data_IF_843055204020
#
_entry.id   IF_843055204020
#
_cell.length_a   1.000
_cell.length_b   1.000
_cell.length_c   1.000
_cell.angle_alpha   90.00
_cell.angle_beta   90.00
_cell.angle_gamma   90.00
#
_symmetry.space_group_name_H-M   'P 1'
#
loop_
_entity.id
_entity.type
_entity.pdbx_description
1 polymer ?
#
# COMPACT_ATOMS: atom_id res chain seq x y z
N UNK A 1 -0.43 12.18 -13.54
CA UNK A 1 0.42 12.77 -14.27
C UNK A 1 0.62 13.99 -13.72
N UNK A 2 -0.06 14.65 -12.81
CA UNK A 2 0.98 15.97 -12.92
C UNK A 2 2.21 16.00 -10.80
N UNK A 3 2.24 15.04 -10.63
CA UNK A 3 2.77 15.04 -9.51
C UNK A 3 4.39 14.76 -10.11
N UNK A 4 4.49 13.96 -11.01
CA UNK A 4 6.23 14.01 -10.94
C UNK A 4 6.98 15.31 -11.21
N UNK A 5 6.36 16.39 -11.84
CA UNK A 5 6.53 17.78 -12.39
C UNK A 5 7.20 18.66 -10.83
N UNK A 6 7.04 18.36 -9.82
CA UNK A 6 7.09 18.79 -8.26
C UNK A 6 8.94 18.38 -8.20
N UNK A 7 8.74 17.00 -7.74
CA UNK A 7 10.50 16.06 -7.47
C UNK A 7 11.29 16.74 -8.54
N UNK A 8 10.73 16.51 -9.44
CA UNK A 8 12.06 17.23 -10.52
C UNK A 8 13.19 18.41 -10.82
N UNK A 9 11.86 19.40 -10.35
CA UNK A 9 12.27 20.74 -9.79
C UNK A 9 13.44 20.48 -8.49
N UNK A 10 13.09 20.45 -7.90
CA UNK A 10 13.69 20.39 -6.76
C UNK A 10 15.12 19.50 -6.82
N UNK A 11 14.95 19.05 -7.63
CA UNK A 11 16.63 18.29 -8.07
C UNK A 11 17.31 19.00 -9.30
N UNK A 12 16.96 19.75 -10.01
CA UNK A 12 16.94 20.42 -11.22
C UNK A 12 18.13 21.87 -10.15
N UNK A 13 17.06 22.31 -9.47
CA UNK A 13 17.98 23.24 -8.19
C UNK A 13 18.48 23.19 -7.81
N UNK A 14 19.17 22.10 -7.24
CA UNK A 14 20.38 21.82 -6.64
C UNK A 14 21.48 21.43 -8.00
N UNK A 15 21.36 21.34 -8.93
CA UNK A 15 22.82 21.12 -10.21
C UNK A 15 23.00 23.06 -11.00
N UNK A 16 22.69 23.89 -10.21
CA UNK A 16 22.61 25.28 -11.30
C UNK A 16 23.31 26.24 -10.52
N UNK A 17 24.35 25.64 -9.11
CA UNK A 17 25.31 26.40 -8.22
C UNK A 17 26.55 26.26 -8.77
N UNK A 18 27.10 25.56 -9.81
CA UNK A 18 28.77 25.72 -10.33
C UNK A 18 28.98 26.91 -11.32
N UNK A 19 29.63 28.07 -10.55
CA UNK A 19 30.32 28.68 -11.01
C UNK A 19 30.23 30.35 -11.76
N UNK A 20 30.53 31.16 -10.49
CA UNK A 20 30.67 32.39 -11.00
C UNK A 20 32.11 32.74 -9.73
N UNK A 21 33.04 32.87 -10.41
CA UNK A 21 34.15 33.46 -9.13
C UNK A 21 33.89 35.31 -9.91
N UNK A 22 33.77 35.45 -8.74
CA UNK A 22 33.80 36.86 -8.20
C UNK A 22 34.03 36.86 -6.58
N UNK A 23 35.62 37.41 -6.30
CA UNK A 23 35.71 37.49 -4.85
C UNK A 23 34.13 38.75 -4.04
N UNK A 24 32.98 38.27 -4.11
CA UNK A 24 31.89 38.72 -2.76
C UNK A 24 32.68 38.70 -1.37
N UNK A 25 32.77 39.74 -0.66
CA UNK A 25 32.56 39.48 0.03
C UNK A 25 31.49 39.20 0.96
N UNK A 26 31.10 37.64 1.50
CA UNK A 26 30.07 36.97 1.95
C UNK A 26 29.78 37.34 3.14
N UNK A 27 28.74 38.44 3.53
CA UNK A 27 28.36 38.43 4.74
C UNK A 27 27.62 37.19 4.86
N UNK A 28 28.72 35.89 5.77
CA UNK A 28 27.51 35.16 6.15
C UNK A 28 27.02 35.24 7.22
N UNK A 29 25.49 34.99 7.19
CA UNK A 29 24.52 35.22 8.14
C UNK A 29 24.91 33.64 9.02
N UNK A 30 24.39 33.87 10.36
CA UNK A 30 24.84 32.98 11.01
C UNK A 30 23.79 32.22 11.05
N UNK A 31 23.31 30.87 10.42
CA UNK A 31 22.37 30.08 9.93
C UNK A 31 22.28 28.91 11.01
N UNK A 32 23.04 28.90 12.55
CA UNK A 32 22.68 28.17 13.91
C UNK A 32 21.35 28.27 13.49
N UNK A 33 20.20 29.06 13.74
CA UNK A 33 19.07 29.12 14.28
C UNK A 33 18.20 28.30 12.77
N UNK A 34 18.56 28.16 11.80
CA UNK A 34 17.87 27.58 10.30
C UNK A 34 18.23 26.28 10.88
N UNK A 35 18.86 25.76 11.40
CA UNK A 35 19.35 24.48 11.52
C UNK A 35 18.37 23.43 12.79
N UNK A 36 17.78 24.93 13.47
CA UNK A 36 16.59 24.06 14.99
C UNK A 36 15.69 23.54 14.37
N UNK A 37 15.31 22.09 14.78
CA UNK A 37 14.23 21.77 14.23
C UNK A 37 14.72 19.58 14.06
N UNK A 38 13.72 18.86 13.47
CA UNK A 38 13.70 17.88 13.20
C UNK A 38 14.27 17.68 12.01
N UNK A 39 15.18 16.49 11.26
CA UNK A 39 15.65 16.12 10.33
C UNK A 39 16.08 14.77 9.59
N UNK A 40 15.42 14.31 8.64
CA UNK A 40 15.87 13.07 8.42
C UNK A 40 16.65 13.18 6.99
N UNK A 41 17.22 12.04 7.17
CA UNK A 41 18.57 11.82 6.00
C UNK A 41 18.08 10.13 5.14
N UNK A 42 18.20 10.39 4.03
CA UNK A 42 17.55 8.42 4.00
C UNK A 42 18.34 8.06 2.65
N UNK A 43 19.24 7.56 2.80
CA UNK A 43 20.16 6.61 1.48
C UNK A 43 19.66 5.47 1.59
N UNK A 44 20.62 4.09 0.65
CA UNK A 44 20.38 2.96 0.42
C UNK A 44 20.82 2.06 1.69
N UNK A 45 21.84 2.65 2.56
CA UNK A 45 22.28 1.79 3.42
C UNK A 45 22.63 2.50 4.91
N UNK A 46 21.70 3.93 4.65
CA UNK A 46 22.10 4.86 5.73
C UNK A 46 20.48 5.67 5.82
N UNK A 47 20.25 5.80 7.46
CA UNK A 47 18.91 6.75 7.78
C UNK A 47 18.90 7.14 9.07
N UNK A 48 18.87 8.07 8.79
CA UNK A 48 18.97 9.39 10.11
C UNK A 48 17.58 10.20 10.41
N UNK A 49 17.51 10.23 11.92
CA UNK A 49 16.92 11.30 11.97
C UNK A 49 17.93 12.09 13.07
N UNK A 50 17.90 13.60 12.93
CA UNK A 50 18.85 14.13 13.30
C UNK A 50 17.92 15.31 14.25
N UNK A 51 17.89 15.62 15.47
CA UNK A 51 16.77 16.37 16.02
C UNK A 51 17.90 17.49 16.85
N UNK A 52 17.82 18.59 16.41
CA UNK A 52 18.44 19.86 16.75
C UNK A 52 17.46 21.02 17.83
N UNK A 53 18.23 21.32 19.10
CA UNK A 53 17.30 22.12 19.65
C UNK A 53 18.23 23.29 19.70
N UNK A 54 17.70 24.52 20.17
CA UNK A 54 18.29 25.77 19.94
C UNK A 54 19.04 26.25 20.51
N UNK A 55 19.51 25.34 22.02
CA UNK A 55 20.63 25.92 23.10
C UNK A 55 22.20 24.56 22.13
N UNK A 56 21.65 24.17 21.07
CA UNK A 56 22.96 23.37 20.26
C UNK A 56 22.37 22.17 20.99
N UNK A 57 22.23 21.69 21.61
CA UNK A 57 21.89 19.71 22.19
C UNK A 57 21.28 19.42 20.85
N UNK A 58 21.80 18.00 21.16
CA UNK A 58 20.72 17.29 19.75
C UNK A 58 21.20 15.92 20.02
N UNK A 59 20.10 15.08 19.07
CA UNK A 59 19.61 13.69 19.29
C UNK A 59 19.79 13.02 18.20
N UNK A 60 20.43 12.30 18.07
CA UNK A 60 20.40 11.35 16.98
C UNK A 60 19.78 10.10 16.83
N UNK A 61 18.99 8.94 16.14
CA UNK A 61 18.21 7.85 15.77
C UNK A 61 18.65 7.50 14.08
N UNK A 62 18.91 6.21 14.57
CA UNK A 62 19.61 6.27 12.61
C UNK A 62 19.69 4.46 12.53
N UNK A 63 20.13 3.71 11.73
CA UNK A 63 20.48 2.76 10.98
C UNK A 63 21.49 2.64 9.86
N UNK A 64 22.43 2.45 10.08
CA UNK A 64 23.60 2.55 8.95
C UNK A 64 23.94 1.07 8.69
N UNK A 65 24.17 0.12 7.89
CA UNK A 65 24.80 -1.21 7.18
C UNK A 65 23.58 -2.32 7.73
N UNK A 66 22.71 -1.64 8.81
CA UNK A 66 21.88 -2.83 9.49
C UNK A 66 22.29 -2.63 10.76
N UNK A 67 23.11 -1.91 10.86
CA UNK A 67 23.21 -1.72 12.92
C UNK A 67 22.78 -0.34 13.28
N UNK A 68 21.75 -0.39 13.86
CA UNK A 68 21.10 0.79 14.29
C UNK A 68 21.20 1.16 15.81
N UNK A 69 20.86 2.72 16.23
CA UNK A 69 21.58 3.16 16.90
C UNK A 69 19.88 4.15 17.63
N UNK A 70 20.22 4.68 18.80
CA UNK A 70 18.82 4.63 19.28
C UNK A 70 18.92 5.94 20.95
N UNK A 71 18.75 7.50 20.48
CA UNK A 71 18.65 8.05 21.20
C UNK A 71 20.11 8.97 21.50
N UNK A 72 21.23 8.94 21.01
CA UNK A 72 22.38 9.08 20.80
C UNK A 72 22.40 10.85 20.88
N UNK A 73 22.93 11.08 22.18
CA UNK A 73 22.72 12.74 22.32
C UNK A 73 24.04 13.16 22.15
N UNK A 74 24.23 14.31 21.74
CA UNK A 74 25.10 15.20 21.02
C UNK A 74 25.42 16.61 21.13
N UNK A 75 26.13 16.96 20.78
CA UNK A 75 25.84 18.68 20.83
C UNK A 75 26.19 18.99 19.34
N UNK A 76 25.53 20.35 18.69
CA UNK A 76 25.67 20.78 17.16
C UNK A 76 25.81 21.93 17.37
N UNK A 77 27.76 22.54 17.22
CA UNK A 77 27.89 23.71 17.10
C UNK A 77 28.43 24.57 15.48
N UNK A 78 27.84 25.61 15.01
CA UNK A 78 27.88 26.03 13.89
C UNK A 78 28.68 27.42 13.60
N UNK A 79 29.77 27.50 13.09
CA UNK A 79 30.07 28.91 12.55
C UNK A 79 30.43 29.17 11.61
N UNK A 80 29.71 30.25 10.91
CA UNK A 80 29.72 30.30 9.36
C UNK A 80 29.08 29.10 8.94
N UNK A 81 29.38 28.63 8.02
CA UNK A 81 29.01 27.69 7.27
C UNK A 81 29.41 26.00 7.50
N UNK A 82 30.13 26.28 8.78
CA UNK A 82 31.50 25.12 9.38
C UNK A 82 29.98 24.25 10.43
N UNK A 83 29.97 23.22 10.72
CA UNK A 83 29.18 22.40 10.97
C UNK A 83 30.34 21.51 12.18
N UNK A 84 30.10 21.56 13.49
CA UNK A 84 30.64 20.40 14.48
C UNK A 84 29.27 19.74 14.67
N UNK A 85 29.34 18.19 14.94
CA UNK A 85 28.85 17.45 15.42
C UNK A 85 29.70 16.24 16.31
N UNK A 86 29.36 16.76 17.93
CA UNK A 86 29.86 15.49 18.62
C UNK A 86 28.61 14.45 19.75
N UNK A 87 28.92 13.41 19.11
CA UNK A 87 27.74 12.23 20.34
C UNK A 87 28.54 11.77 21.02
N UNK A 88 27.91 11.16 22.42
CA UNK A 88 28.11 10.39 23.12
C UNK A 88 28.51 9.07 22.54
N UNK A 89 28.57 8.64 21.77
CA UNK A 89 28.82 7.25 20.91
C UNK A 89 30.20 7.30 20.33
N UNK A 90 30.95 8.66 20.45
CA UNK A 90 32.46 8.91 19.51
C UNK A 90 32.13 9.05 18.04
N UNK A 91 30.86 8.90 17.46
CA UNK A 91 30.75 9.26 16.34
C UNK A 91 30.85 11.12 15.74
N UNK A 92 32.02 11.60 15.83
CA UNK A 92 31.78 12.62 15.61
C UNK A 92 32.41 13.34 14.09
N UNK A 93 30.96 13.94 13.88
CA UNK A 93 31.03 14.68 12.33
C UNK A 93 31.72 16.38 12.09
N UNK A 94 32.89 16.33 11.66
CA UNK A 94 32.87 17.98 10.97
C UNK A 94 32.69 18.43 9.48
N UNK A 95 32.30 19.26 8.96
CA UNK A 95 32.13 19.44 7.88
C UNK A 95 31.67 20.91 7.46
N UNK A 96 31.18 21.04 6.29
CA UNK A 96 30.26 22.55 5.62
C UNK A 96 28.99 22.10 5.45
N UNK A 97 28.15 22.90 5.76
CA UNK A 97 26.71 22.49 5.35
C UNK A 97 26.23 24.03 4.11
N UNK A 98 25.11 23.50 3.40
CA UNK A 98 24.17 24.50 3.21
C UNK A 98 23.07 24.26 3.17
N UNK A 99 22.52 25.07 3.37
CA UNK A 99 20.68 25.22 4.05
C UNK A 99 19.86 25.95 3.10
N UNK A 100 18.84 25.46 2.95
CA UNK A 100 17.37 26.40 2.53
C UNK A 100 16.66 26.08 4.02
N UNK A 101 16.14 26.72 4.61
CA UNK A 101 15.56 27.18 5.78
C UNK A 101 14.00 26.48 5.85
N UNK A 102 13.70 25.51 6.83
CA UNK A 102 12.41 25.09 6.70
C UNK A 102 12.35 23.77 5.70
N UNK A 103 13.28 23.52 4.86
CA UNK A 103 13.39 22.71 3.81
C UNK A 103 14.23 21.60 3.50
N UNK A 104 15.62 21.54 3.24
CA UNK A 104 16.57 20.72 3.65
C UNK A 104 18.00 21.58 4.10
N UNK A 105 18.72 20.43 4.25
CA UNK A 105 20.29 21.17 4.40
C UNK A 105 21.40 20.07 3.69
N UNK A 106 22.04 20.61 3.52
CA UNK A 106 23.33 19.66 3.08
C UNK A 106 25.23 19.75 3.39
N UNK A 107 24.82 18.47 4.15
CA UNK A 107 26.17 18.41 5.00
C UNK A 107 27.02 17.88 4.29
N UNK A 108 28.43 17.99 4.50
CA UNK A 108 29.89 18.14 3.21
C UNK A 108 30.78 17.58 4.37
N UNK A 109 30.68 16.54 4.65
CA UNK A 109 32.32 16.09 5.77
C UNK A 109 33.49 16.39 5.41
N UNK A 110 34.61 16.56 6.22
CA UNK A 110 35.41 16.71 5.97
C UNK A 110 36.08 15.24 5.70
N UNK A 111 35.87 14.40 5.73
CA UNK A 111 35.62 12.80 5.43
C UNK A 111 35.42 12.81 3.93
N UNK A 112 34.93 13.12 3.06
CA UNK A 112 34.50 13.80 1.82
C UNK A 112 33.03 12.93 1.54
N UNK A 113 32.73 12.48 2.65
CA UNK A 113 31.01 12.09 2.50
C UNK A 113 30.32 12.85 2.39
N UNK A 114 28.57 13.07 2.08
CA UNK A 114 27.88 13.80 1.53
C UNK A 114 26.24 13.32 1.74
N UNK A 115 25.65 14.07 2.64
CA UNK A 115 24.56 13.62 3.27
C UNK A 115 23.41 14.92 3.02
N UNK A 116 22.25 14.39 2.42
CA UNK A 116 21.07 15.67 2.38
C UNK A 116 19.74 15.71 3.30
N UNK A 117 20.21 15.87 4.14
CA UNK A 117 18.66 15.84 5.53
C UNK A 117 17.68 17.16 4.75
N UNK A 118 16.31 16.09 4.99
CA UNK A 118 14.97 17.25 4.59
C UNK A 118 14.62 17.28 6.73
N UNK A 119 13.83 18.45 6.11
CA UNK A 119 13.15 18.86 7.32
C UNK A 119 12.28 18.19 7.66
N UNK A 120 11.67 18.01 8.78
CA UNK A 120 10.52 16.32 8.88
C UNK A 120 9.67 17.71 9.65
N UNK A 121 8.17 17.92 9.43
CA UNK A 121 7.21 19.12 9.62
C UNK A 121 6.98 18.30 11.03
N UNK A 122 6.42 17.08 11.02
CA UNK A 122 5.68 16.10 11.82
C UNK A 122 6.26 15.15 12.08
N UNK A 123 5.68 14.42 13.24
CA UNK A 123 6.10 13.30 13.80
C UNK A 123 4.96 11.99 13.42
N UNK A 124 4.93 11.48 12.71
CA UNK A 124 4.39 10.54 12.20
C UNK A 124 3.95 9.24 12.88
N UNK A 125 4.66 9.21 14.21
CA UNK A 125 4.09 7.94 15.07
C UNK A 125 3.07 7.72 15.38
N UNK A 126 1.82 8.41 15.20
CA UNK A 126 0.53 8.51 15.99
C UNK A 126 0.11 8.20 15.18
N UNK A 127 0.10 8.83 13.74
CA UNK A 127 -1.20 8.81 12.05
C UNK A 127 -0.41 7.07 11.93
N UNK A 128 0.70 6.55 12.10
CA UNK A 128 0.88 5.45 11.44
C UNK A 128 -0.04 4.01 12.39
N UNK A 129 -0.03 4.34 12.94
CA UNK A 129 -1.33 3.04 14.14
C UNK A 129 -2.49 2.71 13.36
N UNK A 130 -2.17 1.24 12.86
CA UNK A 130 -4.04 0.99 12.55
C UNK A 130 -3.38 0.10 11.19
N UNK A 131 -4.50 -0.49 10.52
CA UNK A 131 -4.27 -1.27 9.22
C UNK A 131 -4.29 -0.55 7.94
N UNK A 132 -3.42 -1.01 6.84
CA UNK A 132 -3.17 -0.60 6.03
C UNK A 132 -3.59 -1.64 4.86
N UNK A 133 -4.14 -0.98 3.49
CA UNK A 133 -3.94 -1.79 2.58
C UNK A 133 -3.39 -1.24 1.74
N UNK A 134 -2.25 -1.52 0.83
CA UNK A 134 -1.79 -0.88 -0.89
C UNK A 134 -3.20 -0.13 -1.64
N UNK A 135 -2.57 0.97 -2.08
CA UNK A 135 -3.91 1.87 -2.45
C UNK A 135 -3.92 1.36 -4.28
N UNK A 136 -2.93 0.92 -4.64
CA UNK A 136 -2.66 1.06 -5.90
C UNK A 136 -3.59 -0.67 -7.08
N UNK A 137 -3.81 -1.62 -5.94
CA UNK A 137 -4.63 -3.20 -6.03
C UNK A 137 -3.50 -3.92 -6.02
N UNK A 138 -3.28 -5.31 -6.43
CA UNK A 138 -2.66 -6.39 -6.15
C UNK A 138 -1.52 -6.12 -7.04
N UNK A 139 -0.53 -6.61 -6.48
CA UNK A 139 0.77 -5.61 -6.26
C UNK A 139 1.87 -5.80 -6.69
N UNK A 140 2.32 -6.89 -6.78
CA UNK A 140 3.45 -7.87 -6.79
C UNK A 140 2.99 -8.80 -7.44
N UNK A 141 3.56 -9.83 -8.50
CA UNK A 141 3.23 -10.39 -9.04
C UNK A 141 3.47 -12.06 -8.61
N UNK A 142 3.59 -12.18 -7.13
CA UNK A 142 3.52 -13.27 -6.27
C UNK A 142 3.05 -13.43 -5.15
N UNK A 143 2.38 -11.25 -4.70
CA UNK A 143 1.80 -11.41 -3.30
C UNK A 143 0.66 -10.43 -3.87
N UNK A 144 -0.20 -10.67 -3.86
CA UNK A 144 -1.58 -10.24 -3.89
C UNK A 144 -2.11 -9.78 -2.31
N UNK A 145 -3.22 -9.37 -2.42
CA UNK A 145 -2.85 -7.68 -1.63
C UNK A 145 -2.35 -7.91 -0.22
N UNK A 146 -1.79 -7.10 0.58
CA UNK A 146 -0.74 -6.84 1.56
C UNK A 146 -1.60 -5.74 2.45
N UNK A 147 -1.65 -6.06 3.43
CA UNK A 147 -1.80 -5.73 4.81
C UNK A 147 -1.18 -5.20 5.51
N UNK A 148 -1.15 -4.32 6.00
CA UNK A 148 0.02 -3.95 7.41
C UNK A 148 -0.95 -3.38 8.16
N UNK A 149 -0.40 -4.04 9.30
CA UNK A 149 -0.93 -3.39 10.51
C UNK A 149 -0.26 -2.95 11.38
N UNK A 150 0.07 -1.42 12.09
CA UNK A 150 1.01 -1.20 12.85
C UNK A 150 0.14 -0.71 14.47
N UNK A 151 0.66 -1.87 14.94
CA UNK A 151 -0.10 -1.64 16.32
C UNK A 151 0.88 -0.46 17.63
N UNK A 152 0.29 0.01 18.55
CA UNK A 152 0.73 0.86 19.22
C UNK A 152 1.82 0.48 20.44
N UNK A 153 1.70 -0.83 20.39
CA UNK A 153 3.53 -1.90 21.24
C UNK A 153 4.69 -1.15 20.32
N UNK A 154 4.42 -1.13 18.97
CA UNK A 154 5.67 -0.84 18.11
C UNK A 154 5.65 -1.87 17.78
N UNK A 155 5.01 -2.86 17.01
CA UNK A 155 4.90 -4.64 16.20
C UNK A 155 4.05 -3.87 14.98
N UNK A 156 4.73 -4.08 14.03
CA UNK A 156 4.15 -3.86 12.51
C UNK A 156 4.16 -5.48 11.66
N UNK A 157 2.66 -5.79 11.83
CA UNK A 157 2.20 -6.98 11.26
C UNK A 157 2.07 -7.24 9.30
N UNK A 158 2.70 -7.76 8.63
CA UNK A 158 2.27 -7.59 7.35
C UNK A 158 1.61 -9.41 7.26
N UNK A 159 0.46 -9.03 6.60
CA UNK A 159 -0.54 -10.08 6.42
C UNK A 159 -0.47 -10.05 4.70
N UNK A 160 -0.60 -11.33 4.16
CA UNK A 160 -0.25 -11.50 2.62
C UNK A 160 -1.63 -13.04 2.59
N UNK A 161 -1.62 -12.85 1.13
CA UNK A 161 -2.28 -14.52 0.66
C UNK A 161 -1.52 -15.71 0.50
N UNK A 162 -1.65 -16.93 1.37
CA UNK A 162 -1.05 -18.06 1.15
C UNK A 162 -1.68 -18.71 0.17
N UNK A 163 -1.13 -19.13 -1.22
CA UNK A 163 -1.66 -19.79 -2.19
C UNK A 163 -1.94 -21.19 -1.20
N UNK A 164 -0.92 -21.84 -1.02
CA UNK A 164 -1.12 -22.98 -0.20
C UNK A 164 -1.94 -23.72 0.89
N UNK A 165 -2.38 -22.62 1.81
CA UNK A 165 -3.66 -22.51 2.75
C UNK A 165 -4.50 -22.12 2.28
N UNK A 166 -4.65 -21.33 1.15
CA UNK A 166 -6.06 -20.27 0.49
C UNK A 166 -6.82 -19.58 1.74
N UNK A 167 -5.68 -18.84 2.58
CA UNK A 167 -5.62 -18.02 3.28
C UNK A 167 -4.67 -16.80 3.76
N UNK A 168 -5.44 -15.80 3.88
CA UNK A 168 -4.56 -14.76 4.69
C UNK A 168 -3.49 -15.18 5.98
N UNK A 169 -2.45 -14.89 5.59
CA UNK A 169 -1.49 -15.37 6.71
C UNK A 169 -0.58 -14.02 6.82
N UNK A 170 0.09 -14.22 8.09
CA UNK A 170 1.54 -13.24 8.14
C UNK A 170 2.36 -13.69 7.95
N UNK A 171 3.18 -12.82 7.13
CA UNK A 171 4.02 -13.12 6.48
C UNK A 171 5.31 -12.66 7.03
N UNK A 172 5.28 -11.63 7.57
CA UNK A 172 6.26 -10.92 8.19
C UNK A 172 5.55 -10.13 9.29
N UNK A 173 6.41 -10.42 10.74
CA UNK A 173 6.66 -9.29 12.06
C UNK A 173 7.42 -8.71 12.20
N UNK A 174 7.39 -7.60 12.41
CA UNK A 174 8.85 -6.88 12.82
C UNK A 174 8.66 -5.69 13.98
N UNK A 175 8.97 -5.64 14.47
CA UNK A 175 9.46 -4.43 15.31
C UNK A 175 9.82 -3.14 14.75
N UNK A 176 9.07 -1.90 15.12
CA UNK A 176 8.97 -0.42 14.04
C UNK A 176 9.27 0.40 15.14
N UNK A 177 9.66 1.53 15.03
CA UNK A 177 9.83 2.76 15.60
C UNK A 177 9.63 3.58 14.72
N UNK A 178 8.76 4.93 14.96
CA UNK A 178 8.72 6.06 14.07
C UNK A 178 9.37 7.22 14.56
N UNK A 179 10.22 8.28 14.18
CA UNK A 179 10.99 9.25 14.52
C UNK A 179 10.85 10.27 13.32
N UNK A 180 9.88 11.19 13.70
CA UNK A 180 9.75 12.50 12.52
C UNK A 180 9.03 11.70 11.42
N UNK A 181 9.29 11.79 10.13
CA UNK A 181 9.15 10.81 8.95
C UNK A 181 9.58 9.63 8.44
N UNK A 182 10.40 9.14 9.04
CA UNK A 182 11.43 8.12 9.15
C UNK A 182 10.31 6.88 10.31
N UNK A 183 10.34 5.50 9.22
CA UNK A 183 9.82 4.45 10.16
C UNK A 183 11.45 3.66 10.03
N UNK A 184 11.72 3.17 10.91
CA UNK A 184 12.47 1.84 11.27
C UNK A 184 12.21 0.92 11.82
N UNK A 185 12.48 -0.42 11.01
CA UNK A 185 12.19 -2.02 11.05
C UNK A 185 13.35 -2.08 11.94
N UNK A 186 12.84 -3.56 12.40
CA UNK A 186 13.66 -4.57 13.36
C UNK A 186 13.38 -5.83 12.83
N UNK A 187 14.06 -6.70 12.24
CA UNK A 187 13.58 -8.21 11.59
C UNK A 187 13.89 -8.90 13.26
N UNK A 188 13.52 -9.88 13.88
CA UNK A 188 13.52 -10.90 14.78
C UNK A 188 14.66 -11.50 14.05
N UNK A 189 15.58 -11.84 15.04
CA UNK A 189 17.05 -13.09 14.51
C UNK A 189 16.46 -13.81 14.18
N UNK A 190 15.74 -14.45 13.98
CA UNK A 190 15.57 -16.11 12.88
C UNK A 190 14.96 -15.66 11.69
N UNK A 191 15.03 -14.25 11.65
CA UNK A 191 14.28 -13.45 9.84
C UNK A 191 15.56 -13.36 9.79
N UNK A 192 16.97 -12.75 10.21
CA UNK A 192 17.77 -12.30 9.93
C UNK A 192 18.88 -13.68 8.62
N UNK A 193 18.76 -13.27 7.71
CA UNK A 193 19.90 -14.16 6.89
C UNK A 193 21.30 -13.15 5.89
N UNK A 194 22.13 -14.38 5.56
CA UNK A 194 22.58 -14.26 4.98
C UNK A 194 22.25 -12.52 3.41
N UNK A 195 22.91 -11.90 3.56
CA UNK A 195 22.44 -10.42 2.78
C UNK A 195 20.65 -9.70 2.86
N UNK A 196 20.49 -9.82 4.33
CA UNK A 196 18.96 -9.69 4.24
C UNK A 196 19.82 -8.92 6.22
N UNK A 197 19.69 -7.35 5.58
CA UNK A 197 19.94 -6.31 6.52
C UNK A 197 18.75 -7.02 8.39
N UNK A 198 19.44 -6.50 9.43
CA UNK A 198 18.74 -6.71 10.70
C UNK A 198 17.67 -5.72 11.22
N UNK A 199 18.09 -4.79 10.68
CA UNK A 199 17.10 -3.25 10.72
C UNK A 199 17.55 -2.05 9.70
N UNK A 200 16.47 -2.02 9.15
CA UNK A 200 16.44 -1.40 8.23
C UNK A 200 15.39 0.28 7.92
N UNK A 201 15.50 1.43 7.59
CA UNK A 201 14.36 2.10 7.12
C UNK A 201 13.93 2.47 5.98
N UNK A 202 12.44 3.77 5.86
CA UNK A 202 11.81 4.08 5.38
C UNK A 202 11.33 5.35 5.35
N UNK A 203 11.25 6.04 4.11
CA UNK A 203 10.48 7.49 4.96
C UNK A 203 8.78 7.37 4.62
N UNK A 204 8.14 7.94 5.34
CA UNK A 204 6.78 7.85 5.33
C UNK A 204 6.41 9.04 4.83
N UNK A 205 5.53 9.67 4.48
CA UNK A 205 4.75 10.41 3.69
C UNK A 205 3.03 9.80 4.03
N UNK A 206 2.64 11.11 5.24
CA UNK A 206 1.20 10.89 5.30
C UNK A 206 0.32 11.85 4.78
N UNK A 207 -0.25 11.80 4.11
CA UNK A 207 -1.81 12.26 3.38
C UNK A 207 -3.14 12.33 3.97
N UNK A 208 -3.82 13.15 4.55
CA UNK A 208 -5.07 13.04 5.81
C UNK A 208 -6.02 13.10 4.17
N UNK A 209 -7.09 11.98 4.01
CA UNK A 209 -8.28 12.51 3.34
C UNK A 209 -8.06 12.69 1.80
N UNK A 210 -6.64 12.09 1.39
CA UNK A 210 -5.70 12.16 -0.19
C UNK A 210 -7.11 12.19 -1.11
N UNK A 211 -7.17 13.16 -1.73
CA UNK A 211 -8.40 13.10 -2.89
C UNK A 211 -9.94 12.58 -2.47
N UNK A 212 -10.08 12.55 -1.39
CA UNK A 212 -11.61 11.64 -1.00
C UNK A 212 -11.62 10.89 -0.78
N UNK A 213 -10.36 9.85 -0.90
CA UNK A 213 -10.23 8.27 -0.72
C UNK A 213 -9.57 7.80 0.37
N UNK A 214 -9.83 8.82 1.91
CA UNK A 214 -9.47 8.17 3.52
C UNK A 214 -7.95 8.58 3.15
N UNK A 215 -7.44 8.35 4.66
CA UNK A 215 -5.96 8.85 4.86
C UNK A 215 -4.91 7.74 3.77
N UNK A 216 -4.06 8.31 3.43
CA UNK A 216 -3.07 7.43 2.72
C UNK A 216 -1.68 7.96 3.39
N UNK A 217 -1.12 6.42 3.67
CA UNK A 217 0.03 6.85 4.01
C UNK A 217 1.46 5.93 2.39
N UNK A 218 2.28 6.89 2.61
CA UNK A 218 3.40 6.31 1.17
C UNK A 218 4.83 5.86 1.94
N UNK A 219 4.87 4.87 1.91
CA UNK A 219 6.48 3.99 2.50
C UNK A 219 7.49 4.17 1.31
N UNK A 220 8.66 4.68 1.35
CA UNK A 220 9.66 4.99 0.12
C UNK A 220 10.81 4.29 0.73
N UNK A 221 11.43 3.57 0.30
CA UNK A 221 12.92 2.56 0.18
C UNK A 221 13.96 3.12 -0.29
N UNK A 222 14.98 3.19 -0.20
CA UNK A 222 15.88 3.79 -1.62
C UNK A 222 16.68 2.10 -1.93
N UNK A 223 17.16 1.78 -3.30
CA UNK A 223 17.74 0.43 -3.55
C UNK A 223 18.85 0.94 -4.55
N UNK A 224 19.63 0.57 -4.59
CA UNK A 224 20.95 0.46 -5.45
C UNK A 224 20.68 -0.38 -6.47
N UNK A 225 20.34 -0.41 -7.90
CA UNK A 225 20.08 -1.28 -8.78
C UNK A 225 20.77 -1.17 -9.96
N UNK A 226 22.25 -1.46 -10.16
CA UNK A 226 23.11 -1.34 -11.16
C UNK A 226 23.92 0.02 -11.07
N UNK A 227 24.21 0.21 -9.60
CA UNK A 227 24.90 1.17 -8.92
C UNK A 227 23.87 2.75 -9.23
N UNK A 228 22.76 2.82 -9.65
CA UNK A 228 21.79 4.26 -9.57
C UNK A 228 20.45 3.18 -8.20
N UNK A 229 20.85 4.58 -7.43
CA UNK A 229 20.14 4.44 -6.47
C UNK A 229 18.56 5.03 -6.72
N UNK A 230 17.46 4.10 -6.42
CA UNK A 230 16.05 3.70 -6.67
C UNK A 230 15.33 4.16 -5.86
N UNK A 231 14.65 5.09 -5.81
CA UNK A 231 13.55 5.49 -4.88
C UNK A 231 12.07 3.98 -5.41
N UNK A 232 12.01 3.07 -4.33
CA UNK A 232 10.65 2.51 -4.62
C UNK A 232 9.64 2.95 -3.37
N UNK A 233 8.68 3.33 -3.39
CA UNK A 233 7.18 3.84 -3.20
C UNK A 233 5.88 2.78 -3.17
N UNK A 234 5.56 2.45 -1.92
CA UNK A 234 4.32 2.19 -1.55
C UNK A 234 3.65 3.14 -1.59
N UNK A 235 2.26 3.03 -1.72
CA UNK A 235 1.01 3.99 -1.00
C UNK A 235 -0.07 3.32 -0.72
N UNK A 236 -0.20 3.27 0.61
CA UNK A 236 -1.36 2.76 0.97
C UNK A 236 -2.55 3.53 1.81
N UNK A 237 -3.78 2.45 1.40
CA UNK A 237 -5.08 3.38 2.43
C UNK A 237 -5.22 2.71 3.33
N UNK A 238 -5.79 3.59 4.59
CA UNK A 238 -5.83 3.34 5.89
C UNK A 238 -8.04 2.52 5.86
N UNK A 239 -7.32 1.15 6.51
CA UNK A 239 -8.48 0.57 6.70
C UNK A 239 -8.83 0.39 8.09
N UNK A 240 -10.31 0.32 7.71
CA UNK A 240 -11.12 -0.26 9.22
C UNK A 240 -10.76 -1.89 10.26
N UNK A 241 -10.54 -1.65 11.22
CA UNK A 241 -10.32 -2.95 11.72
C UNK A 241 -11.12 -4.06 11.70
N UNK A 242 -12.60 -3.40 11.82
CA UNK A 242 -13.48 -4.40 12.06
C UNK A 242 -14.82 -3.67 10.74
N UNK A 243 -15.27 -4.59 9.78
CA UNK A 243 -16.43 -4.50 8.87
C UNK A 243 -17.49 -3.59 9.22
N UNK A 244 -17.98 -2.45 8.76
CA UNK A 244 -19.11 -1.95 9.02
C UNK A 244 -19.92 -2.49 7.72
N UNK A 245 -21.06 -3.60 8.07
CA UNK A 245 -22.13 -4.11 7.07
C UNK A 245 -23.22 -3.19 6.85
N UNK A 246 -23.03 -2.22 6.69
CA UNK A 246 -24.06 -1.40 6.49
C UNK A 246 -24.16 -0.20 5.61
N UNK A 247 -24.89 0.06 4.44
CA UNK A 247 -25.21 0.85 3.67
C UNK A 247 -25.63 0.64 2.30
N UNK A 248 -25.16 1.40 1.55
CA UNK A 248 -25.52 1.12 -0.27
C UNK A 248 -23.91 1.93 -0.86
N UNK A 249 -23.20 0.93 -1.70
CA UNK A 249 -22.20 1.20 -2.28
C UNK A 249 -22.31 1.12 -3.52
N UNK A 250 -21.74 1.70 -4.62
CA UNK A 250 -22.01 2.02 -6.11
C UNK A 250 -20.84 1.36 -6.84
N UNK A 251 -20.93 0.73 -7.71
CA UNK A 251 -19.35 0.19 -8.32
C UNK A 251 -18.70 1.22 -8.61
N UNK A 252 -17.36 1.27 -8.43
CA UNK A 252 -16.03 2.19 -9.03
C UNK A 252 -15.25 1.58 -9.79
N UNK A 253 -14.49 0.63 -10.10
CA UNK A 253 -13.61 0.01 -10.46
C UNK A 253 -12.93 -1.57 -10.16
N UNK A 254 -12.42 -2.15 -11.37
CA UNK A 254 -12.08 -3.49 -10.80
C UNK A 254 -10.63 -3.48 -11.11
N UNK A 255 -9.72 -4.24 -10.32
CA UNK A 255 -8.88 -4.57 -10.59
C UNK A 255 -7.91 -6.17 -10.34
N UNK A 256 -7.45 -6.46 -11.39
CA UNK A 256 -7.06 -7.96 -11.66
C UNK A 256 -5.50 -8.08 -12.03
N UNK A 257 -4.89 -8.98 -11.17
CA UNK A 257 -3.83 -9.14 -10.60
C UNK A 257 -3.58 -10.87 -11.26
N UNK A 258 -2.30 -11.43 -11.49
CA UNK A 258 -1.75 -12.19 -11.51
C UNK A 258 -2.74 -13.61 -12.42
N UNK A 259 -3.19 -12.80 -13.35
CA UNK A 259 -4.08 -13.61 -14.21
C UNK A 259 -3.39 -14.12 -15.26
N UNK A 260 -3.57 -15.65 -14.93
CA UNK A 260 -3.18 -16.74 -16.32
C UNK A 260 -3.97 -17.58 -16.40
N UNK A 261 -3.63 -18.33 -17.04
CA UNK A 261 -4.96 -19.16 -18.57
C UNK A 261 -4.78 -19.71 -19.55
N UNK A 262 -5.79 -20.54 -20.41
CA UNK A 262 -5.63 -20.44 -21.87
C UNK A 262 -6.57 -19.48 -22.47
N UNK A 263 -5.45 -18.97 -23.36
CA UNK A 263 -6.21 -18.28 -24.60
C UNK A 263 -7.65 -18.43 -25.32
N UNK A 264 -8.25 -19.50 -24.62
CA UNK A 264 -9.91 -19.78 -25.43
C UNK A 264 -10.73 -18.90 -24.90
N UNK A 265 -11.79 -18.59 -25.62
CA UNK A 265 -13.10 -18.07 -25.39
C UNK A 265 -13.48 -18.69 -24.35
N UNK A 266 -14.18 -17.88 -23.41
CA UNK A 266 -15.44 -18.86 -22.63
C UNK A 266 -16.64 -17.28 -22.43
N UNK A 267 -17.44 -17.94 -22.13
CA UNK A 267 -18.50 -17.25 -21.53
C UNK A 267 -18.83 -17.26 -20.64
N UNK A 268 -18.99 -16.02 -19.53
CA UNK A 268 -19.56 -15.42 -18.46
C UNK A 268 -20.04 -14.10 -18.41
N UNK A 269 -21.84 -14.76 -17.85
CA UNK A 269 -22.54 -13.13 -17.71
C UNK A 269 -23.41 -13.16 -18.50
N UNK A 270 -23.26 -13.86 -20.02
CA UNK A 270 -23.72 -13.87 -21.21
C UNK A 270 -22.37 -12.74 -22.10
N UNK A 271 -21.53 -12.90 -21.69
CA UNK A 271 -20.43 -12.19 -22.27
C UNK A 271 -19.15 -12.83 -23.19
N UNK A 272 -18.11 -12.89 -24.14
CA UNK A 272 -17.35 -13.71 -24.37
C UNK A 272 -16.22 -13.03 -23.52
N UNK A 273 -15.35 -13.81 -23.19
CA UNK A 273 -13.94 -13.43 -22.47
C UNK A 273 -12.90 -14.10 -22.75
N UNK A 274 -11.85 -14.02 -22.60
CA UNK A 274 -10.36 -14.80 -22.55
C UNK A 274 -9.55 -14.11 -21.69
N UNK A 275 -8.76 -14.94 -21.35
CA UNK A 275 -7.45 -14.52 -20.66
C UNK A 275 -6.72 -12.95 -21.19
N UNK A 276 -6.88 -12.78 -22.13
CA UNK A 276 -6.61 -11.34 -22.72
C UNK A 276 -7.44 -10.31 -22.68
N UNK A 277 -8.60 -10.36 -22.33
CA UNK A 277 -9.49 -9.38 -22.57
C UNK A 277 -9.51 -9.12 -21.11
N UNK A 278 -9.51 -9.87 -19.76
CA UNK A 278 -9.69 -10.02 -18.46
C UNK A 278 -8.52 -9.18 -18.05
N UNK A 279 -7.12 -9.62 -18.66
CA UNK A 279 -6.22 -8.59 -18.30
C UNK A 279 -6.19 -7.48 -18.80
N UNK A 280 -7.22 -6.85 -19.83
CA UNK A 280 -7.10 -5.74 -20.33
C UNK A 280 -8.48 -4.92 -19.42
N UNK A 281 -9.10 -3.69 -19.78
CA UNK A 281 -9.70 -2.84 -19.37
C UNK A 281 -10.90 -3.18 -19.58
N UNK A 282 -11.32 -4.26 -20.81
CA UNK A 282 -12.36 -4.79 -20.72
C UNK A 282 -13.18 -5.57 -19.84
N UNK A 283 -12.29 -5.81 -18.85
CA UNK A 283 -13.15 -6.18 -17.64
C UNK A 283 -13.87 -5.35 -16.50
N UNK A 284 -12.90 -4.57 -16.24
CA UNK A 284 -13.71 -3.65 -15.28
C UNK A 284 -14.88 -2.78 -16.24
N UNK A 285 -14.45 -2.62 -17.73
CA UNK A 285 -15.77 -1.71 -18.67
C UNK A 285 -16.96 -2.51 -18.58
N UNK A 286 -17.23 -3.68 -18.50
CA UNK A 286 -18.12 -4.77 -18.26
C UNK A 286 -18.76 -4.68 -16.79
N UNK A 287 -18.27 -4.59 -15.91
CA UNK A 287 -18.71 -4.64 -14.19
C UNK A 287 -19.42 -2.76 -14.26
N UNK A 288 -18.85 -1.83 -14.93
CA UNK A 288 -19.52 -0.57 -15.06
C UNK A 288 -20.41 -0.38 -15.47
N UNK A 289 -20.85 -1.22 -16.86
CA UNK A 289 -21.91 -1.39 -17.39
C UNK A 289 -23.00 -2.40 -17.13
N UNK A 290 -23.13 -3.45 -15.55
CA UNK A 290 -23.83 -3.96 -15.37
C UNK A 290 -23.92 -4.41 -14.21
N UNK A 291 -22.69 -4.14 -13.21
CA UNK A 291 -22.83 -3.84 -12.00
C UNK A 291 -23.11 -2.56 -11.08
N UNK A 292 -23.85 -2.69 -10.88
CA UNK A 292 -24.99 -1.47 -10.32
C UNK A 292 -24.51 -0.83 -9.26
N UNK A 293 -24.62 -1.99 -8.03
CA UNK A 293 -24.54 -1.44 -6.62
C UNK A 293 -24.64 -2.70 -5.63
N UNK A 294 -24.09 -2.15 -4.74
CA UNK A 294 -23.97 -3.27 -3.50
C UNK A 294 -24.48 -2.87 -2.50
N UNK A 295 -25.78 -3.86 -1.89
CA UNK A 295 -25.97 -3.29 -0.14
C UNK A 295 -26.15 -4.36 0.78
N UNK A 296 -25.22 -3.60 1.45
CA UNK A 296 -25.02 -4.47 2.87
C UNK A 296 -25.65 -4.46 4.08
N UNK A 297 -25.59 -5.34 4.42
CA UNK A 297 -26.62 -6.08 5.64
C UNK A 297 -25.26 -7.10 6.33
N UNK A 298 -25.79 -6.56 8.19
CA UNK A 298 -25.26 -7.53 8.68
C UNK A 298 -25.37 -9.02 8.42
N UNK A 299 -26.11 -9.59 7.68
CA UNK A 299 -25.81 -11.34 6.80
C UNK A 299 -26.64 -11.65 6.05
N UNK A 300 -26.41 -10.69 4.66
CA UNK A 300 -26.39 -10.62 3.57
C UNK A 300 -26.31 -9.26 2.88
N UNK A 301 -25.72 -9.98 1.34
CA UNK A 301 -25.49 -8.67 0.67
C UNK A 301 -26.47 -9.02 -0.16
N UNK A 302 -26.56 -7.48 -0.67
CA UNK A 302 -27.62 -7.27 -1.96
C UNK A 302 -27.20 -6.84 -3.34
N UNK A 303 -26.75 -7.28 -4.18
CA UNK A 303 -26.07 -6.89 -5.47
C UNK A 303 -27.30 -7.06 -6.56
N UNK A 304 -26.95 -5.90 -6.66
CA UNK A 304 -28.06 -4.89 -8.17
C UNK A 304 -27.96 -4.72 -9.24
N UNK A 305 -27.94 -5.31 -10.21
CA UNK A 305 -27.15 -5.55 -11.63
C UNK A 305 -28.43 -4.77 -12.06
N UNK A 306 -28.30 -3.83 -13.65
CA UNK A 306 -28.79 -3.44 -14.41
C UNK A 306 -28.16 -4.35 -15.87
N UNK A 307 -28.82 -5.22 -16.46
CA UNK A 307 -28.84 -5.99 -17.26
C UNK A 307 -29.08 -5.06 -18.91
N UNK A 308 -28.63 -5.72 -19.87
CA UNK A 308 -29.00 -4.57 -21.57
C UNK A 308 -30.42 -4.48 -21.04
N UNK A 309 -31.59 -5.23 -21.03
CA UNK A 309 -33.14 -4.78 -21.04
C UNK A 309 -33.09 -3.75 -20.08
N UNK A 310 -32.78 -3.39 -19.28
CA UNK A 310 -32.81 -2.09 -18.09
C UNK A 310 -33.72 -2.28 -17.05
N UNK A 311 -34.02 -3.63 -16.83
CA UNK A 311 -34.49 -3.91 -15.39
C UNK A 311 -33.73 -4.39 -14.56
N UNK A 312 -33.92 -3.42 -13.10
CA UNK A 312 -32.97 -4.13 -12.01
C UNK A 312 -32.82 -5.15 -11.86
N UNK A 313 -32.21 -6.18 -11.45
CA UNK A 313 -31.76 -7.54 -10.43
C UNK A 313 -31.51 -7.29 -9.54
N UNK A 314 -31.96 -7.14 -8.30
CA UNK A 314 -31.59 -7.72 -7.06
C UNK A 314 -31.82 -8.96 -6.56
N UNK A 315 -30.38 -9.31 -6.30
CA UNK A 315 -29.52 -10.91 -5.77
C UNK A 315 -29.47 -10.47 -4.42
N UNK A 316 -30.34 -11.55 -3.22
CA UNK A 316 -29.98 -10.91 -2.01
C UNK A 316 -29.19 -12.32 -1.61
N UNK A 317 -27.97 -12.21 -1.03
CA UNK A 317 -26.68 -13.13 -0.63
C UNK A 317 -26.82 -13.39 0.35
N UNK A 318 -27.37 -14.44 1.17
CA UNK A 318 -26.25 -15.18 2.95
C UNK A 318 -24.73 -15.18 2.83
N UNK A 319 -24.35 -14.22 3.69
CA UNK A 319 -23.72 -14.42 4.28
C UNK A 319 -23.00 -14.60 5.84
N UNK A 320 -22.16 -15.24 6.01
CA UNK A 320 -21.15 -15.04 7.09
C UNK A 320 -20.04 -14.46 7.56
N UNK A 321 -19.59 -13.95 8.49
CA UNK A 321 -18.32 -13.12 8.44
C UNK A 321 -17.89 -13.51 9.59
N UNK A 322 -16.45 -13.53 9.04
CA UNK A 322 -15.27 -13.99 10.03
C UNK A 322 -14.21 -13.07 10.22
N UNK A 323 -14.06 -11.63 10.61
CA UNK A 323 -13.21 -10.60 10.75
C UNK A 323 -13.21 -9.81 9.21
N UNK A 324 -12.33 -9.81 8.30
CA UNK A 324 -12.57 -9.65 7.01
C UNK A 324 -12.63 -10.52 6.27
N UNK A 325 -13.01 -11.58 6.75
CA UNK A 325 -13.30 -12.93 5.61
C UNK A 325 -15.09 -12.62 5.50
N UNK A 326 -15.55 -12.68 4.49
CA UNK A 326 -16.94 -12.74 4.27
C UNK A 326 -16.99 -13.89 2.93
N UNK A 327 -17.85 -14.74 3.56
CA UNK A 327 -18.39 -16.27 2.87
C UNK A 327 -20.43 -15.84 2.33
N UNK A 328 -19.88 -16.15 1.17
CA UNK A 328 -21.22 -15.63 0.33
C UNK A 328 -21.65 -17.30 0.02
N UNK A 329 -23.43 -17.63 0.52
CA UNK A 329 -23.69 -18.84 0.58
C UNK A 329 -25.00 -18.78 -0.07
N UNK A 330 -25.51 -19.68 -1.05
CA UNK A 330 -26.53 -19.49 -1.80
C UNK A 330 -26.80 -21.22 -1.80
N UNK A 331 -26.07 -21.55 -1.04
CA UNK A 331 -26.35 -23.37 -1.22
C UNK A 331 -27.85 -23.72 -0.95
N UNK A 332 -28.36 -22.63 0.31
CA UNK A 332 -30.08 -22.78 0.67
C UNK A 332 -31.33 -22.75 -0.16
N UNK A 333 -30.48 -22.11 -1.14
CA UNK A 333 -31.64 -21.71 -2.59
C UNK A 333 -30.61 -23.26 -4.04
N UNK A 334 -30.28 -23.58 -3.91
CA UNK A 334 -29.68 -24.46 -4.78
C UNK A 334 -28.85 -24.99 -4.20
N UNK A 335 -27.92 -26.30 -3.50
CA UNK A 335 -27.19 -27.08 -3.19
C UNK A 335 -26.18 -26.90 -4.51
N UNK A 336 -26.70 -26.89 -5.13
CA UNK A 336 -25.80 -26.54 -6.96
C UNK A 336 -24.41 -25.92 -6.36
N UNK A 337 -24.83 -24.48 -5.69
CA UNK A 337 -24.29 -23.02 -5.69
C UNK A 337 -23.13 -23.70 -4.96
N UNK A 338 -21.84 -23.45 -4.81
CA UNK A 338 -20.56 -23.29 -4.50
C UNK A 338 -20.52 -21.91 -3.61
N UNK A 339 -19.46 -22.14 -2.13
CA UNK A 339 -19.65 -21.55 -1.97
C UNK A 339 -18.26 -20.31 -2.09
N UNK A 340 -18.50 -19.02 -2.11
CA UNK A 340 -17.72 -17.91 -2.22
C UNK A 340 -17.40 -17.54 -1.09
N UNK A 341 -15.20 -17.51 -0.68
CA UNK A 341 -15.37 -16.56 0.32
C UNK A 341 -14.10 -15.45 -0.83
N UNK A 342 -14.78 -14.44 -0.07
CA UNK A 342 -14.02 -12.84 -0.26
C UNK A 342 -13.64 -11.84 0.96
N UNK A 343 -12.66 -11.65 0.69
CA UNK A 343 -11.80 -10.39 1.83
C UNK A 343 -13.12 -8.83 1.62
N UNK A 344 -13.13 -8.57 2.19
CA UNK A 344 -13.62 -7.03 2.56
C UNK A 344 -12.74 -6.25 3.25
N UNK A 345 -12.30 -5.02 2.87
CA UNK A 345 -11.73 -3.85 3.70
C UNK A 345 -12.70 -2.90 3.48
N UNK A 346 -13.05 -2.13 3.95
CA UNK A 346 -13.54 -0.55 4.53
C UNK A 346 -12.73 0.21 5.23
N UNK A 347 -11.92 1.37 3.86
CA UNK A 347 -11.95 2.92 4.49
C UNK A 347 -12.04 3.19 5.74
N UNK A 348 -11.35 3.80 6.49
CA UNK A 348 -11.77 4.55 8.21
C UNK A 348 -12.66 5.18 7.85
N UNK A 349 -13.32 6.29 6.93
CA UNK A 349 -14.15 6.83 7.29
C UNK A 349 -15.66 6.44 5.75
N UNK A 350 -15.66 5.33 5.76
CA UNK A 350 -16.71 4.35 5.03
C UNK A 350 -16.85 5.08 3.38
N UNK A 351 -15.89 5.55 3.03
CA UNK A 351 -16.39 5.98 1.78
C UNK A 351 -15.96 5.27 0.24
N UNK A 352 -15.26 3.84 0.97
CA UNK A 352 -15.21 3.31 -0.30
C UNK A 352 -14.97 1.43 0.39
N UNK A 353 -15.17 0.40 -0.21
CA UNK A 353 -15.47 -0.70 0.12
C UNK A 353 -14.67 -1.37 -0.72
N UNK A 354 -13.44 -2.21 -0.61
CA UNK A 354 -12.95 -3.20 -0.94
C UNK A 354 -13.53 -4.67 -1.18
N UNK A 355 -13.40 -5.38 -2.47
CA UNK A 355 -13.95 -6.90 -2.23
C UNK A 355 -12.57 -7.78 -3.35
N UNK A 356 -12.18 -8.43 -2.28
CA UNK A 356 -11.03 -9.45 -2.92
C UNK A 356 -11.79 -10.67 -2.91
N UNK A 357 -10.72 -11.34 -3.95
CA UNK A 357 -11.28 -12.82 -4.64
C UNK A 357 -10.08 -13.38 -5.20
N UNK A 358 -9.45 -14.81 -4.61
CA UNK A 358 -8.90 -15.53 -5.52
C UNK A 358 -9.52 -16.47 -6.31
N UNK A 359 -8.39 -17.11 -7.41
CA UNK A 359 -8.77 -17.94 -7.76
C UNK A 359 -10.27 -18.81 -7.71
N UNK A 360 -10.22 -19.66 -6.90
CA UNK A 360 -11.34 -20.58 -6.68
C UNK A 360 -12.65 -19.76 -6.55
N UNK A 361 -12.43 -18.66 -5.79
CA UNK A 361 -13.67 -17.94 -5.40
C UNK A 361 -14.44 -17.24 -6.29
N UNK A 362 -13.34 -16.84 -7.39
CA UNK A 362 -13.52 -15.83 -8.91
C UNK A 362 -14.15 -17.08 -9.59
N UNK A 363 -13.79 -18.03 -9.52
CA UNK A 363 -14.21 -19.25 -10.61
C UNK A 363 -15.88 -19.27 -9.85
N UNK A 364 -15.81 -20.04 -8.54
CA UNK A 364 -17.12 -20.24 -8.24
C UNK A 364 -18.17 -19.10 -8.37
N UNK A 365 -17.81 -17.43 -7.76
CA UNK A 365 -18.27 -16.57 -7.81
C UNK A 365 -19.72 -16.29 -9.05
N UNK A 366 -18.35 -16.05 -10.01
CA UNK A 366 -18.86 -16.01 -11.70
C UNK A 366 -19.59 -17.50 -12.66
N UNK A 367 -19.26 -18.86 -11.63
CA UNK A 367 -19.85 -19.56 -12.20
C UNK A 367 -20.91 -20.47 -11.69
N UNK A 368 -21.45 -19.24 -9.99
CA UNK A 368 -22.59 -19.19 -9.69
C UNK A 368 -23.15 -18.33 -10.29
N UNK A 369 -23.30 -17.58 -10.76
CA UNK A 369 -23.69 -16.05 -11.33
C UNK A 369 -24.60 -16.85 -12.96
N UNK A 370 -23.64 -17.61 -13.52
CA UNK A 370 -23.61 -18.22 -14.93
C UNK A 370 -25.15 -19.25 -14.74
N UNK A 371 -24.84 -19.87 -13.55
CA UNK A 371 -25.50 -21.04 -13.02
C UNK A 371 -27.27 -20.89 -12.46
N UNK A 372 -27.06 -19.34 -12.09
CA UNK A 372 -28.32 -18.75 -12.34
C UNK A 372 -29.09 -17.91 -13.37
N UNK A 373 -28.62 -17.88 -14.40
CA UNK A 373 -28.87 -17.49 -15.85
C UNK A 373 -29.45 -18.35 -16.45
N UNK A 374 -28.51 -19.57 -16.34
CA UNK A 374 -29.21 -20.90 -16.93
C UNK A 374 -30.50 -21.32 -16.42
N UNK A 375 -30.46 -21.54 -15.20
CA UNK A 375 -31.49 -21.97 -14.52
C UNK A 375 -32.99 -21.22 -14.46
N UNK A 376 -32.74 -19.88 -14.70
CA UNK A 376 -33.78 -19.21 -14.49
C UNK A 376 -33.79 -18.88 -16.25
N UNK A 377 -33.39 -18.88 -17.37
CA UNK A 377 -33.76 -19.12 -18.76
C UNK A 377 -34.28 -20.27 -18.89
N UNK A 378 -34.31 -21.69 -17.90
CA UNK A 378 -34.58 -22.97 -17.90
C UNK A 378 -33.47 -23.34 -19.17
N UNK A 379 -32.54 -23.48 -19.62
CA UNK A 379 -31.81 -23.68 -20.10
C UNK A 379 -30.87 -25.39 -19.44
N UNK A 380 -30.75 -25.36 -18.25
CA UNK A 380 -30.51 -26.22 -17.41
C UNK A 380 -31.27 -26.53 -16.13
N UNK A 381 -31.84 -27.49 -15.96
CA UNK A 381 -32.44 -27.99 -14.55
C UNK A 381 -31.45 -28.27 -13.44
N UNK A 382 -32.00 -28.07 -12.53
CA UNK A 382 -31.32 -28.17 -10.61
C UNK A 382 -31.11 -29.64 -10.64
N UNK A 383 -31.84 -30.52 -11.27
CA UNK A 383 -31.45 -32.05 -11.27
C UNK A 383 -30.51 -32.10 -12.27
N UNK A 384 -29.57 -31.53 -13.41
CA UNK A 384 -28.94 -31.82 -13.69
C UNK A 384 -27.67 -31.79 -13.82
N UNK A 385 -26.89 -32.23 -12.56
CA UNK A 385 -25.93 -32.13 -12.08
C UNK A 385 -24.64 -32.22 -13.19
N UNK A 386 -24.86 -32.74 -14.33
CA UNK A 386 -23.40 -33.16 -15.03
C UNK A 386 -23.70 -31.52 -15.88
N UNK A 387 -24.49 -31.11 -16.24
CA UNK A 387 -24.72 -29.56 -16.70
C UNK A 387 -24.26 -28.32 -16.42
N UNK A 388 -24.46 -28.46 -14.52
CA UNK A 388 -24.40 -27.34 -13.49
C UNK A 388 -22.47 -27.77 -13.23
N UNK A 389 -22.18 -29.28 -13.06
CA UNK A 389 -20.99 -29.79 -12.51
C UNK A 389 -20.01 -28.85 -13.58
N UNK A 390 -20.20 -29.13 -15.28
CA UNK A 390 -19.77 -28.52 -16.20
C UNK A 390 -19.65 -26.75 -16.40
N UNK A 391 -20.46 -25.91 -15.90
CA UNK A 391 -20.09 -24.27 -15.53
C UNK A 391 -19.10 -24.27 -14.84
N UNK A 392 -18.79 -24.72 -13.94
CA UNK A 392 -17.59 -24.77 -13.35
C UNK A 392 -16.51 -25.23 -13.62
N UNK A 393 -16.44 -26.42 -14.49
CA UNK A 393 -15.19 -27.09 -15.02
C UNK A 393 -14.76 -26.74 -16.29
N UNK A 394 -15.55 -25.78 -16.59
CA UNK A 394 -15.58 -25.41 -18.04
C UNK A 394 -14.58 -24.21 -17.79
N UNK A 395 -14.32 -23.15 -16.61
CA UNK A 395 -14.00 -21.88 -16.19
C UNK A 395 -12.57 -22.54 -15.97
N UNK A 396 -12.80 -23.30 -14.74
CA UNK A 396 -11.81 -24.61 -14.29
C UNK A 396 -10.56 -24.43 -15.27
N UNK A 397 -10.82 -25.28 -16.79
CA UNK A 397 -9.98 -25.41 -17.35
C UNK A 397 -9.69 -24.44 -18.22
N UNK A 398 -10.34 -23.26 -17.82
CA UNK A 398 -9.66 -21.89 -19.05
C UNK A 398 -8.57 -20.87 -17.58
N UNK A 399 -8.96 -20.93 -16.46
CA UNK A 399 -8.47 -19.89 -15.46
C UNK A 399 -7.04 -20.66 -15.01
N UNK A 400 -5.87 -20.33 -15.06
CA UNK A 400 -5.19 -21.51 -14.08
C UNK A 400 -4.66 -20.50 -12.75
N UNK A 401 -5.07 -19.22 -12.74
CA UNK A 401 -4.70 -18.13 -11.58
C UNK A 401 -5.64 -16.95 -11.72
N UNK A 402 -6.24 -16.43 -10.97
CA UNK A 402 -6.64 -15.06 -11.02
C UNK A 402 -6.53 -14.09 -9.57
N UNK A 403 -6.69 -13.17 -9.50
CA UNK A 403 -7.26 -12.26 -8.47
C UNK A 403 -7.69 -11.14 -8.72
N UNK A 404 -8.57 -10.39 -8.24
CA UNK A 404 -9.58 -9.60 -8.51
C UNK A 404 -9.91 -8.57 -7.27
N UNK A 405 -10.14 -7.26 -7.22
CA UNK A 405 -10.45 -6.68 -6.39
C UNK A 405 -11.31 -5.93 -6.82
N UNK A 406 -12.58 -5.93 -6.40
CA UNK A 406 -13.74 -4.59 -7.03
C UNK A 406 -13.76 -3.24 -6.21
N UNK A 407 -13.85 -2.75 -6.43
CA UNK A 407 -13.87 -1.28 -5.46
C UNK A 407 -14.97 -0.96 -5.45
N UNK A 408 -15.49 -0.64 -4.62
CA UNK A 408 -16.89 0.38 -4.55
C UNK A 408 -17.45 1.60 -3.19
N UNK A 409 -18.04 2.55 -3.92
CA UNK A 409 -17.74 4.05 -3.72
C UNK A 409 -19.10 3.99 -2.77
N UNK A 410 -18.97 4.30 -1.59
CA UNK A 410 -20.45 4.62 -0.53
C UNK A 410 -21.16 5.57 -1.41
N UNK A 411 -22.55 5.49 -1.68
CA UNK A 411 -23.47 6.64 -1.78
C UNK A 411 -23.57 6.66 -0.76
N UNK A 412 -24.08 8.54 -1.42
CA UNK A 412 -23.81 9.43 -0.30
C UNK A 412 -25.31 10.10 0.25
#
# INVERSE_FOLDING_TARGET
MKIFKFLAVALVAMLGFTACDKETEYIYDDHSADLVGTWSCLNENYAEVLMINADGSAVSYGVENGEYWENVKGTVTVKENNITMIFEDDDNCTGHFDIIPGMAFSLFEDSGERYVYQYCENDLADEIVGMWVCADGPYDKENDMVIQTFDENGTVTKTGWSVASNEFIVKEALTYKVVGDLLFHQRPSDMVTEGVAANFASKLTYMPNANQLGDMLTNTTIKLVNGQAIELSMSMLRIKQFLDLTGTYDYSSAYVSNAKGKDEDFTMLGHTFNMANIKGHNFDMMFRSELFCVDLNTNTITQHFLPANGQDVAIEIPITVEGNKVTLDLSAENPAYRKVDMYMFQDADNSQLHMYMHTNDFINYFANMELYNLLAAGEITADNTTAIEKVYTDMEARIESINVSFVFKARK
#
